data_IF_416541829198
#
_entry.id   IF_416541829198
#
_cell.length_a   1.000
_cell.length_b   1.000
_cell.length_c   1.000
_cell.angle_alpha   90.00
_cell.angle_beta   90.00
_cell.angle_gamma   90.00
#
_symmetry.space_group_name_H-M   'P 1'
#
loop_
_entity.id
_entity.type
_entity.pdbx_description
1 polymer ?
#
# COMPACT_ATOMS: atom_id res chain seq x y z
N UNK A 1 7.97 -60.78 33.03
CA UNK A 1 6.36 -60.86 33.49
C UNK A 1 5.30 -60.68 32.24
N UNK A 2 4.24 -61.52 32.05
CA UNK A 2 3.28 -61.45 30.80
C UNK A 2 2.91 -59.52 30.92
N UNK A 3 3.00 -59.24 32.17
CA UNK A 3 2.66 -57.98 32.08
C UNK A 3 3.40 -56.68 31.40
N UNK A 4 4.66 -56.76 31.53
CA UNK A 4 5.83 -55.75 30.59
C UNK A 4 5.33 -56.37 29.04
N UNK A 5 4.92 -57.00 28.00
CA UNK A 5 4.89 -57.62 26.98
C UNK A 5 3.64 -56.87 26.88
N UNK A 6 2.06 -56.25 27.43
CA UNK A 6 0.92 -55.87 27.46
C UNK A 6 0.95 -54.25 27.46
N UNK A 7 1.81 -53.75 28.47
CA UNK A 7 2.30 -52.41 28.49
C UNK A 7 2.95 -51.87 26.64
N UNK A 8 4.25 -52.51 26.10
CA UNK A 8 4.63 -52.30 25.50
C UNK A 8 3.48 -52.22 23.84
N UNK A 9 2.95 -53.28 24.13
CA UNK A 9 1.44 -53.29 22.71
C UNK A 9 0.80 -51.96 22.66
N UNK A 10 0.62 -51.71 24.46
CA UNK A 10 -0.62 -50.70 24.97
C UNK A 10 0.17 -49.17 24.39
N UNK A 11 1.45 -49.04 24.62
CA UNK A 11 2.39 -47.88 24.08
C UNK A 11 2.09 -47.65 22.27
N UNK A 12 2.83 -48.66 22.17
CA UNK A 12 2.67 -48.93 20.43
C UNK A 12 1.39 -48.29 19.81
N UNK A 13 0.55 -48.89 20.50
CA UNK A 13 -1.40 -48.88 19.97
C UNK A 13 -1.42 -47.05 19.91
N UNK A 14 -1.49 -46.21 21.25
CA UNK A 14 -1.03 -45.13 21.58
C UNK A 14 -0.16 -43.90 20.37
N UNK A 15 1.02 -44.52 20.19
CA UNK A 15 1.74 -44.01 18.82
C UNK A 15 1.43 -44.41 17.75
N UNK A 16 0.47 -45.33 17.01
CA UNK A 16 -0.35 -44.90 16.06
C UNK A 16 -1.37 -44.55 15.84
N UNK A 17 -2.23 -44.39 17.12
CA UNK A 17 -3.21 -43.80 17.11
C UNK A 17 -3.18 -42.35 16.93
N UNK A 18 -1.52 -41.55 17.70
CA UNK A 18 -1.64 -40.32 17.74
C UNK A 18 -0.84 -39.81 16.11
N UNK A 19 -0.04 -40.55 15.44
CA UNK A 19 0.39 -41.10 13.76
C UNK A 19 -1.20 -40.91 13.26
N UNK A 20 -2.04 -41.56 13.48
CA UNK A 20 -3.47 -41.62 12.51
C UNK A 20 -4.22 -40.13 12.84
N UNK A 21 -4.09 -39.52 14.06
CA UNK A 21 -4.63 -38.27 14.10
C UNK A 21 -4.18 -37.02 13.61
N UNK A 22 -2.93 -36.98 13.50
CA UNK A 22 -1.74 -36.27 12.72
C UNK A 22 -2.15 -36.61 11.75
N UNK A 23 -2.55 -37.26 11.04
CA UNK A 23 -2.75 -37.59 9.49
C UNK A 23 -4.07 -37.00 9.12
N UNK A 24 -4.96 -37.25 9.70
CA UNK A 24 -6.34 -36.25 9.84
C UNK A 24 -6.38 -35.24 9.73
N UNK A 25 -5.80 -34.18 10.70
CA UNK A 25 -5.30 -32.87 10.79
C UNK A 25 -4.90 -32.39 9.98
N UNK A 26 -3.94 -33.04 8.94
CA UNK A 26 -3.15 -32.21 7.82
C UNK A 26 -4.08 -32.68 6.79
N UNK A 27 -4.96 -33.51 6.61
CA UNK A 27 -5.93 -33.50 5.66
C UNK A 27 -7.27 -32.64 5.68
N UNK A 28 -7.31 -32.55 6.96
CA UNK A 28 -8.30 -31.50 6.85
C UNK A 28 -7.86 -30.03 6.96
N UNK A 29 -6.51 -29.85 6.80
CA UNK A 29 -6.22 -28.14 6.68
C UNK A 29 -5.74 -28.29 5.02
N UNK A 30 -5.57 -29.26 4.69
CA UNK A 30 -5.80 -29.34 2.41
C UNK A 30 -7.27 -29.19 2.43
N UNK A 31 -7.81 -30.02 3.16
CA UNK A 31 -9.45 -29.80 2.59
C UNK A 31 -10.33 -28.16 3.23
N UNK A 32 -9.46 -27.67 4.04
CA UNK A 32 -9.78 -25.98 4.29
C UNK A 32 -9.14 -25.22 3.21
N UNK A 33 -7.82 -25.35 3.31
CA UNK A 33 -7.01 -24.52 2.04
C UNK A 33 -7.62 -24.81 1.10
N UNK A 34 -7.88 -25.68 0.82
CA UNK A 34 -8.80 -26.20 -0.89
C UNK A 34 -9.94 -25.42 -0.95
N UNK A 35 -11.27 -25.50 0.21
CA UNK A 35 -12.56 -24.75 0.22
C UNK A 35 -12.16 -22.94 0.19
N UNK A 36 -11.32 -22.40 0.71
CA UNK A 36 -10.75 -21.14 0.86
C UNK A 36 -10.24 -20.81 -0.84
N UNK A 37 -9.78 -21.61 -1.24
CA UNK A 37 -9.35 -21.45 -2.62
C UNK A 37 -10.07 -21.18 -3.31
N UNK A 38 -11.39 -22.07 -3.61
CA UNK A 38 -12.51 -22.32 -3.97
C UNK A 38 -13.78 -21.08 -3.83
N UNK A 39 -13.33 -20.66 -2.67
CA UNK A 39 -14.19 -19.40 -2.49
C UNK A 39 -14.00 -18.51 -2.72
N UNK A 40 -12.52 -18.38 -3.34
CA UNK A 40 -11.68 -17.17 -3.88
C UNK A 40 -12.15 -16.91 -4.92
N UNK A 41 -11.57 -17.94 -5.85
CA UNK A 41 -12.48 -18.26 -7.32
C UNK A 41 -13.95 -17.87 -7.52
N UNK A 42 -14.75 -18.18 -6.56
CA UNK A 42 -16.45 -17.82 -6.74
C UNK A 42 -16.54 -16.38 -6.60
N UNK A 43 -15.97 -15.69 -5.40
CA UNK A 43 -16.24 -13.98 -5.48
C UNK A 43 -15.43 -13.65 -6.51
N UNK A 44 -14.24 -13.98 -6.67
CA UNK A 44 -13.96 -13.51 -8.38
C UNK A 44 -14.01 -13.41 -9.71
N UNK A 45 -15.35 -14.63 -9.48
CA UNK A 45 -15.93 -15.05 -10.55
C UNK A 45 -17.45 -13.93 -10.76
N UNK A 46 -17.91 -13.82 -9.57
CA UNK A 46 -19.03 -13.10 -8.83
C UNK A 46 -19.02 -11.50 -9.59
N UNK A 47 -17.67 -10.90 -8.85
CA UNK A 47 -17.24 -9.22 -9.09
C UNK A 47 -17.03 -9.30 -10.69
N UNK A 48 -16.64 -10.64 -11.57
CA UNK A 48 -16.74 -10.16 -13.12
C UNK A 48 -17.59 -9.86 -13.55
N UNK A 49 -18.61 -10.96 -13.58
CA UNK A 49 -19.80 -10.93 -13.14
C UNK A 49 -20.63 -10.22 -13.56
N UNK A 50 -20.72 -9.46 -11.95
CA UNK A 50 -21.29 -8.27 -11.43
C UNK A 50 -20.63 -6.84 -12.41
N UNK A 51 -19.19 -6.83 -12.82
CA UNK A 51 -18.72 -5.77 -13.53
C UNK A 51 -19.40 -6.15 -15.09
N UNK A 52 -19.58 -7.03 -15.48
CA UNK A 52 -20.20 -7.12 -16.97
C UNK A 52 -21.72 -6.96 -17.19
N UNK A 53 -22.37 -7.16 -16.33
CA UNK A 53 -23.98 -7.00 -16.26
C UNK A 53 -24.28 -5.55 -16.02
N UNK A 54 -22.81 -4.83 -14.99
CA UNK A 54 -23.05 -3.10 -14.94
C UNK A 54 -22.83 -2.63 -16.51
N UNK A 55 -21.69 -3.44 -17.10
CA UNK A 55 -21.46 -2.98 -18.67
C UNK A 55 -22.59 -2.83 -19.83
N UNK A 56 -23.44 -4.32 -19.33
CA UNK A 56 -24.66 -4.24 -20.06
C UNK A 56 -25.80 -3.64 -20.03
N UNK A 57 -26.17 -2.57 -18.69
CA UNK A 57 -26.99 -2.16 -18.31
C UNK A 57 -26.65 -0.92 -18.81
N UNK A 58 -25.68 -0.61 -19.48
CA UNK A 58 -25.89 1.26 -20.20
C UNK A 58 -25.94 1.19 -21.41
N UNK A 59 -26.45 0.46 -22.31
CA UNK A 59 -27.11 0.02 -23.27
C UNK A 59 -28.99 0.51 -23.41
N UNK A 60 -29.20 1.35 -22.62
CA UNK A 60 -30.78 1.40 -23.20
C UNK A 60 -31.29 3.12 -23.73
N UNK A 61 -31.41 3.54 -25.15
CA UNK A 61 -31.90 4.37 -25.76
C UNK A 61 -32.43 5.35 -25.24
N UNK A 62 -32.09 6.99 -25.36
CA UNK A 62 -32.69 7.73 -24.93
C UNK A 62 -34.53 8.12 -25.33
N UNK A 63 -35.31 8.32 -24.33
CA UNK A 63 -36.62 9.00 -24.53
C UNK A 63 -36.43 10.36 -23.41
N UNK A 64 -36.59 11.32 -24.31
CA UNK A 64 -36.75 12.86 -23.35
C UNK A 64 -36.95 12.87 -21.84
N UNK A 65 -35.94 14.30 -21.96
CA UNK A 65 -35.75 15.46 -21.25
C UNK A 65 -35.56 14.92 -19.46
N UNK A 66 -34.11 15.25 -19.17
CA UNK A 66 -33.67 16.30 -18.39
C UNK A 66 -31.99 15.67 -18.46
N UNK A 67 -31.15 17.14 -19.17
CA UNK A 67 -30.03 16.78 -18.92
C UNK A 67 -28.81 16.56 -17.94
N UNK A 68 -27.87 15.63 -18.19
CA UNK A 68 -27.60 14.97 -16.95
C UNK A 68 -25.77 14.75 -17.87
N UNK A 69 -25.06 15.51 -16.81
CA UNK A 69 -23.92 15.56 -17.77
C UNK A 69 -22.85 14.73 -17.25
N UNK A 70 -23.66 13.67 -17.04
CA UNK A 70 -22.85 12.41 -17.06
C UNK A 70 -22.69 11.02 -18.56
N UNK A 71 -24.25 11.61 -19.27
CA UNK A 71 -24.72 11.09 -20.41
C UNK A 71 -23.68 11.82 -21.73
N UNK A 72 -22.91 12.91 -21.78
CA UNK A 72 -22.20 13.78 -22.61
C UNK A 72 -20.46 12.50 -22.85
N UNK A 73 -20.18 12.20 -21.37
CA UNK A 73 -19.04 11.93 -21.14
C UNK A 73 -18.95 10.29 -21.95
N UNK A 74 -20.41 9.70 -21.66
CA UNK A 74 -20.72 8.33 -21.95
C UNK A 74 -20.57 8.32 -23.15
N UNK A 75 -20.86 9.28 -24.27
CA UNK A 75 -20.94 9.26 -25.62
C UNK A 75 -19.78 9.45 -26.17
N UNK A 76 -18.76 10.30 -25.54
CA UNK A 76 -17.45 10.58 -26.05
C UNK A 76 -16.64 9.28 -25.67
N UNK A 77 -16.97 8.94 -24.85
CA UNK A 77 -16.58 7.23 -24.66
C UNK A 77 -16.53 6.21 -25.35
N UNK A 78 -18.09 6.40 -26.07
CA UNK A 78 -18.62 5.26 -26.61
C UNK A 78 -17.88 5.48 -28.25
N UNK A 79 -18.24 6.65 -28.50
CA UNK A 79 -17.20 7.05 -30.24
C UNK A 79 -16.11 6.76 -30.15
N UNK A 80 -15.00 6.94 -29.27
CA UNK A 80 -13.90 6.76 -29.16
C UNK A 80 -13.34 5.21 -29.07
N UNK A 81 -14.68 4.64 -28.36
CA UNK A 81 -14.54 2.71 -28.70
C UNK A 81 -14.43 2.33 -30.32
N UNK A 82 -15.74 3.02 -30.87
CA UNK A 82 -16.30 2.32 -31.98
C UNK A 82 -15.13 3.16 -33.15
N UNK A 83 -14.41 4.04 -32.62
CA UNK A 83 -13.48 4.64 -33.50
C UNK A 83 -12.05 3.54 -33.75
N UNK A 84 -11.90 2.76 -32.09
CA UNK A 84 -10.60 1.97 -32.08
C UNK A 84 -11.02 0.94 -32.60
N UNK A 85 -12.13 0.11 -32.58
CA UNK A 85 -12.60 -1.14 -33.37
C UNK A 85 -12.53 -0.64 -34.74
N UNK A 86 -12.75 0.66 -35.60
CA UNK A 86 -12.44 0.68 -36.89
C UNK A 86 -11.34 0.67 -37.40
N UNK A 87 -10.30 1.32 -36.34
CA UNK A 87 -8.76 0.94 -36.78
C UNK A 87 -8.56 -0.10 -36.47
N UNK A 88 -8.89 -1.30 -35.52
CA UNK A 88 -8.70 -2.48 -35.62
C UNK A 88 -8.95 -3.53 -36.92
N UNK A 89 -9.86 -3.05 -37.45
CA UNK A 89 -9.93 -3.85 -39.11
C UNK A 89 -9.87 -3.94 -40.28
N UNK A 90 -9.25 -2.32 -40.43
CA UNK A 90 -7.90 -2.32 -41.56
C UNK A 90 -6.23 -2.61 -41.05
N UNK A 91 -6.70 -3.37 -40.22
CA UNK A 91 -5.13 -3.97 -39.94
C UNK A 91 -5.03 -5.79 -39.84
N UNK A 92 -5.92 -6.15 -40.26
CA UNK A 92 -5.94 -7.59 -41.19
C UNK A 92 -4.97 -8.12 -41.86
N UNK A 93 -3.85 -8.65 -42.34
CA UNK A 93 -3.05 -8.91 -43.77
C UNK A 93 -3.74 -9.73 -44.01
N UNK A 94 -4.04 -9.58 -45.70
CA UNK A 94 -4.97 -9.97 -46.64
C UNK A 94 -4.25 -11.21 -47.26
N UNK A 95 -4.38 -12.29 -47.27
CA UNK A 95 -3.66 -13.55 -47.85
C UNK A 95 -3.39 -13.52 -49.39
N UNK A 96 -2.02 -13.91 -49.45
CA UNK A 96 -1.64 -13.60 -50.76
C UNK A 96 -0.59 -15.41 -51.44
N UNK A 97 -1.48 -16.15 -52.06
CA UNK A 97 -0.94 -17.26 -52.57
C UNK A 97 0.73 -17.13 -53.63
N UNK A 98 1.83 -17.85 -53.22
CA UNK A 98 3.26 -17.76 -54.04
C UNK A 98 3.26 -17.82 -55.67
N UNK A 99 4.05 -17.15 -56.34
CA UNK A 99 4.79 -17.33 -57.70
C UNK A 99 6.12 -17.16 -57.57
N UNK A 100 7.42 -18.31 -58.21
CA UNK A 100 8.42 -17.77 -58.65
C UNK A 100 8.62 -16.76 -59.97
N UNK A 101 9.83 -16.18 -59.38
CA UNK A 101 10.87 -16.81 -60.92
C UNK A 101 12.24 -15.11 -60.73
N UNK A 102 12.90 -15.78 -60.70
CA UNK A 102 14.32 -14.77 -61.17
C UNK A 102 14.79 -13.50 -60.64
N UNK A 103 16.25 -13.02 -61.16
CA UNK A 103 16.83 -13.50 -61.02
C UNK A 103 18.49 -12.67 -60.66
N UNK A 104 19.35 -12.90 -60.02
CA UNK A 104 20.93 -12.12 -60.73
C UNK A 104 20.87 -11.14 -59.71
N UNK A 105 21.88 -10.96 -58.91
CA UNK A 105 22.85 -10.45 -59.15
C UNK A 105 23.20 -9.30 -57.61
N UNK A 106 24.55 -9.64 -56.66
CA UNK A 106 25.88 -10.12 -57.05
C UNK A 106 26.46 -10.40 -55.66
N UNK A 107 27.24 -11.89 -56.09
CA UNK A 107 27.97 -12.10 -55.52
C UNK A 107 29.51 -11.42 -55.23
N UNK A 108 30.12 -11.43 -54.40
CA UNK A 108 31.87 -11.55 -53.66
C UNK A 108 31.89 -10.65 -52.69
N UNK A 109 33.01 -11.05 -51.60
CA UNK A 109 33.96 -12.11 -51.61
C UNK A 109 33.91 -11.87 -50.06
N UNK A 110 34.42 -13.05 -49.26
CA UNK A 110 35.18 -13.57 -49.16
C UNK A 110 35.65 -14.33 -47.79
N UNK A 111 35.69 -15.35 -47.42
CA UNK A 111 36.55 -16.08 -46.30
C UNK A 111 36.67 -15.78 -44.94
N UNK A 112 36.92 -17.16 -44.65
CA UNK A 112 37.54 -17.42 -43.02
C UNK A 112 36.69 -17.43 -42.14
N UNK A 113 36.18 -18.44 -41.06
CA UNK A 113 36.65 -19.70 -40.87
C UNK A 113 36.46 -19.61 -39.46
N UNK A 114 35.66 -21.24 -39.32
CA UNK A 114 36.24 -21.76 -37.15
C UNK A 114 35.44 -21.36 -37.01
N UNK A 115 34.57 -22.74 -36.33
CA UNK A 115 33.50 -22.76 -35.32
C UNK A 115 33.91 -21.96 -34.38
N UNK A 116 32.69 -21.41 -33.63
CA UNK A 116 32.19 -21.42 -31.85
C UNK A 116 30.99 -21.50 -31.28
N UNK A 117 31.03 -22.61 -30.96
CA UNK A 117 30.44 -22.85 -28.87
C UNK A 117 28.54 -21.96 -29.40
N UNK A 118 28.06 -22.68 -29.57
CA UNK A 118 26.39 -22.64 -28.72
C UNK A 118 26.54 -21.81 -26.94
N UNK A 119 26.69 -20.43 -26.81
CA UNK A 119 26.87 -20.09 -26.10
C UNK A 119 24.99 -19.38 -25.77
N UNK A 120 24.24 -20.06 -24.93
CA UNK A 120 22.98 -20.10 -24.59
C UNK A 120 23.09 -18.30 -23.61
N UNK A 121 22.99 -17.23 -24.62
CA UNK A 121 22.87 -15.75 -23.87
C UNK A 121 21.67 -15.99 -22.53
N UNK A 122 21.94 -15.71 -21.28
CA UNK A 122 21.32 -15.45 -20.25
C UNK A 122 21.11 -13.82 -20.33
N UNK A 123 20.07 -13.76 -21.19
CA UNK A 123 19.12 -12.33 -21.37
C UNK A 123 18.64 -11.73 -19.56
N UNK A 124 20.00 -10.87 -18.83
CA UNK A 124 19.29 -10.38 -18.09
C UNK A 124 17.75 -9.77 -18.02
N UNK A 125 16.95 -10.53 -17.61
CA UNK A 125 15.69 -9.95 -17.64
C UNK A 125 15.75 -8.56 -16.59
N UNK A 126 15.40 -7.58 -17.85
CA UNK A 126 15.09 -5.98 -16.93
C UNK A 126 13.79 -6.05 -15.78
N UNK A 127 13.80 -5.57 -15.00
CA UNK A 127 12.74 -5.37 -13.76
C UNK A 127 11.72 -4.76 -14.91
N UNK A 128 10.65 -5.48 -14.65
CA UNK A 128 9.05 -4.99 -14.84
C UNK A 128 7.99 -4.77 -13.96
N UNK A 129 7.13 -4.35 -14.24
CA UNK A 129 5.56 -4.22 -13.44
C UNK A 129 4.46 -4.26 -14.09
N UNK A 130 3.74 -5.26 -13.59
CA UNK A 130 2.48 -5.00 -14.24
C UNK A 130 1.73 -4.14 -13.80
N UNK A 131 0.80 -3.30 -14.72
CA UNK A 131 -0.34 -2.32 -14.33
C UNK A 131 -1.42 -3.02 -13.67
N UNK A 132 -2.02 -2.16 -12.64
CA UNK A 132 -3.26 -2.85 -11.94
C UNK A 132 -4.73 -2.21 -12.36
N UNK A 133 -4.71 -1.42 -13.06
CA UNK A 133 -5.76 -0.78 -14.49
C UNK A 133 -5.37 -1.66 -15.40
N UNK A 134 -5.05 -2.09 -16.11
CA UNK A 134 -5.01 -2.15 -17.75
C UNK A 134 -4.14 -3.52 -17.52
N UNK A 135 -3.60 -4.18 -16.87
CA UNK A 135 -2.81 -5.73 -16.71
C UNK A 135 -1.64 -5.35 -17.55
N UNK A 136 -1.22 -4.57 -18.14
CA UNK A 136 -0.14 -4.07 -19.01
C UNK A 136 1.19 -4.38 -18.31
N UNK A 137 2.46 -4.77 -18.69
CA UNK A 137 3.95 -5.29 -18.28
C UNK A 137 4.40 -3.71 -18.79
N UNK A 138 4.78 -3.17 -18.11
CA UNK A 138 5.61 -2.07 -18.39
C UNK A 138 7.01 -1.97 -17.92
N UNK A 139 8.15 -1.35 -18.05
CA UNK A 139 9.39 -1.79 -17.87
C UNK A 139 9.49 -1.17 -16.60
N UNK A 140 10.09 -1.58 -16.00
CA UNK A 140 11.34 -1.26 -14.56
C UNK A 140 11.53 0.54 -14.26
N UNK A 141 11.60 0.94 -15.41
CA UNK A 141 11.85 2.34 -15.04
C UNK A 141 11.03 3.08 -15.22
N UNK A 142 9.22 2.69 -16.04
CA UNK A 142 8.61 3.44 -16.50
C UNK A 142 7.78 3.82 -15.48
N UNK A 143 7.63 4.87 -14.81
CA UNK A 143 6.82 5.95 -14.07
C UNK A 143 5.32 5.56 -14.08
N UNK A 144 4.72 5.25 -15.61
CA UNK A 144 3.24 5.38 -15.68
C UNK A 144 2.99 3.92 -16.45
N UNK A 145 2.06 3.64 -16.67
CA UNK A 145 1.42 2.68 -17.22
C UNK A 145 1.42 3.08 -19.04
N UNK A 146 2.12 2.48 -19.91
CA UNK A 146 1.93 3.00 -21.18
C UNK A 146 0.77 2.98 -22.03
N UNK A 147 0.00 2.12 -21.45
CA UNK A 147 -1.58 2.08 -22.44
C UNK A 147 -2.56 2.80 -21.34
N UNK A 148 -2.39 3.18 -20.25
CA UNK A 148 -3.85 3.67 -19.30
C UNK A 148 -3.49 4.69 -18.79
N UNK A 149 -2.04 5.21 -19.03
CA UNK A 149 -1.07 6.23 -18.36
C UNK A 149 -1.69 6.19 -16.52
N UNK A 150 -1.81 5.00 -15.78
CA UNK A 150 -2.00 4.87 -14.47
C UNK A 150 -0.48 4.87 -13.96
N UNK A 151 -0.44 5.89 -12.70
CA UNK A 151 0.89 5.93 -12.32
C UNK A 151 1.39 4.67 -12.04
N UNK A 152 2.78 4.30 -11.94
CA UNK A 152 2.98 2.73 -11.30
C UNK A 152 3.00 3.54 -9.33
N UNK A 153 2.08 2.22 -9.28
CA UNK A 153 1.46 2.33 -7.59
C UNK A 153 2.54 2.30 -6.66
N UNK A 154 4.00 1.90 -7.34
CA UNK A 154 5.19 1.50 -6.43
C UNK A 154 6.31 2.07 -7.32
N UNK A 155 6.63 3.23 -7.61
CA UNK A 155 7.81 3.28 -8.14
C UNK A 155 8.72 2.68 -7.35
N UNK A 156 9.82 1.74 -7.53
CA UNK A 156 10.73 1.06 -7.26
C UNK A 156 11.64 1.68 -6.76
N UNK A 157 11.26 1.69 -5.23
CA UNK A 157 12.59 2.24 -4.50
C UNK A 157 13.74 1.09 -3.61
N UNK A 158 14.49 1.20 -4.12
CA UNK A 158 15.41 0.07 -3.74
C UNK A 158 16.12 0.15 -2.39
N UNK A 159 15.59 1.64 -1.89
CA UNK A 159 16.68 1.99 -0.57
C UNK A 159 15.08 2.21 0.47
N UNK A 160 13.93 2.10 0.22
CA UNK A 160 12.97 2.60 1.39
C UNK A 160 12.66 2.11 2.36
N UNK A 161 13.30 2.26 3.89
CA UNK A 161 13.42 0.86 4.80
C UNK A 161 12.09 2.07 5.69
N UNK A 162 10.82 1.31 5.90
CA UNK A 162 10.11 1.60 7.19
C UNK A 162 9.61 0.70 7.69
N UNK A 163 8.48 1.12 8.80
CA UNK A 163 7.79 0.40 9.35
C UNK A 163 6.13 0.79 9.61
N UNK A 164 5.31 0.49 9.41
CA UNK A 164 3.91 0.32 9.97
C UNK A 164 3.24 -0.23 11.36
N UNK A 165 2.69 0.59 11.84
CA UNK A 165 1.71 -0.03 12.86
C UNK A 165 -0.01 0.57 12.48
N UNK A 166 -0.41 -0.48 12.31
CA UNK A 166 -2.03 -1.16 12.38
C UNK A 166 -2.35 -1.18 13.49
N UNK A 167 -3.13 0.16 14.12
CA UNK A 167 -4.47 0.10 15.32
C UNK A 167 -5.20 -0.62 14.81
N UNK A 168 -6.19 -1.76 15.44
CA UNK A 168 -7.25 -2.50 14.98
C UNK A 168 -7.88 -2.93 16.22
N UNK A 169 -9.04 -3.58 15.36
CA UNK A 169 -9.93 -4.30 16.98
C UNK A 169 -10.50 -5.49 16.06
N UNK A 170 -10.55 -6.73 16.92
CA UNK A 170 -11.33 -8.08 16.39
C UNK A 170 -12.86 -7.83 17.06
N UNK A 171 -13.51 -7.71 16.09
CA UNK A 171 -15.01 -8.02 16.39
C UNK A 171 -15.15 -9.53 17.70
N UNK A 172 -16.08 -9.27 18.75
CA UNK A 172 -16.06 -10.15 19.54
C UNK A 172 -17.13 -11.21 18.70
N UNK A 173 -17.84 -11.04 17.66
CA UNK A 173 -18.49 -11.93 16.59
C UNK A 173 -17.72 -12.93 16.18
N UNK A 174 -16.30 -12.72 16.13
CA UNK A 174 -15.24 -13.45 15.40
C UNK A 174 -14.92 -14.52 15.38
N UNK A 175 -15.24 -15.01 17.08
CA UNK A 175 -14.38 -15.88 18.21
C UNK A 175 -13.26 -16.68 18.01
N UNK A 176 -12.32 -16.02 17.66
CA UNK A 176 -10.94 -16.03 17.50
C UNK A 176 -10.11 -15.05 18.38
N UNK A 177 -9.21 -15.24 18.92
CA UNK A 177 -8.14 -14.40 19.69
C UNK A 177 -7.16 -13.35 18.94
N UNK A 178 -6.75 -12.79 19.23
CA UNK A 178 -5.50 -12.12 18.33
C UNK A 178 -4.21 -13.00 17.83
N UNK A 179 -4.20 -13.83 18.72
CA UNK A 179 -3.63 -14.79 18.68
C UNK A 179 -3.66 -16.02 17.29
N UNK A 180 -5.21 -16.12 16.50
CA UNK A 180 -5.04 -16.86 15.40
C UNK A 180 -5.07 -15.75 13.85
N UNK A 181 -4.56 -14.41 14.40
CA UNK A 181 -4.11 -13.62 13.01
C UNK A 181 -2.53 -14.05 13.03
N UNK A 182 -1.71 -14.26 14.49
CA UNK A 182 -0.27 -14.30 14.03
C UNK A 182 -0.28 -15.67 13.61
N UNK A 183 -0.52 -16.69 14.19
CA UNK A 183 -1.24 -18.18 13.69
C UNK A 183 -1.32 -18.31 12.15
N UNK A 184 -2.05 -17.56 11.59
CA UNK A 184 -2.62 -17.44 10.42
C UNK A 184 -1.25 -16.70 9.56
N UNK A 185 -0.77 -15.89 9.67
CA UNK A 185 0.21 -14.71 9.00
C UNK A 185 1.51 -16.05 9.02
N UNK A 186 1.65 -16.69 10.21
CA UNK A 186 2.55 -17.60 10.28
C UNK A 186 2.93 -18.62 9.21
N UNK A 187 1.66 -19.22 9.34
CA UNK A 187 1.56 -20.29 8.00
C UNK A 187 1.66 -19.91 6.54
N UNK A 188 1.38 -18.19 6.26
CA UNK A 188 1.45 -18.18 5.12
C UNK A 188 2.82 -17.76 4.36
N UNK A 189 3.88 -17.49 5.91
CA UNK A 189 5.13 -17.27 5.69
C UNK A 189 5.11 -16.06 5.84
N UNK A 190 4.60 -15.54 6.61
CA UNK A 190 4.85 -14.16 7.57
C UNK A 190 4.79 -14.22 8.66
N UNK A 191 6.12 -14.38 9.23
CA UNK A 191 6.59 -14.63 10.92
C UNK A 191 5.98 -13.07 11.46
N UNK A 192 4.92 -13.97 12.50
CA UNK A 192 4.19 -12.88 13.49
C UNK A 192 3.96 -13.49 14.52
N UNK A 193 4.02 -12.80 15.89
CA UNK A 193 3.49 -13.31 17.35
C UNK A 193 3.20 -12.58 18.45
N UNK A 194 2.23 -13.18 19.15
CA UNK A 194 1.28 -12.45 20.17
C UNK A 194 2.59 -12.37 21.59
N UNK A 195 2.87 -10.33 21.78
CA UNK A 195 3.72 -10.45 22.63
C UNK A 195 3.31 -9.23 23.44
N UNK A 196 1.69 -9.02 23.57
CA UNK A 196 1.22 -7.75 25.07
C UNK A 196 2.04 -6.73 24.38
N UNK A 197 2.29 -5.98 25.30
CA UNK A 197 3.04 -4.69 25.09
C UNK A 197 4.49 -4.66 25.53
N UNK A 198 4.66 -4.22 24.33
CA UNK A 198 6.20 -4.40 23.98
C UNK A 198 6.53 -3.45 22.73
N UNK A 199 7.49 -2.41 22.78
CA UNK A 199 8.57 -1.29 22.00
C UNK A 199 9.30 -1.84 21.43
N UNK A 200 9.63 -2.99 21.32
CA UNK A 200 10.75 -3.77 20.69
C UNK A 200 11.01 -3.62 19.68
N UNK A 201 12.25 -3.08 18.60
CA UNK A 201 12.17 -3.45 16.91
C UNK A 201 12.10 -5.20 16.97
N UNK A 202 11.46 -5.44 16.25
CA UNK A 202 11.39 -7.51 16.03
C UNK A 202 11.72 -7.64 14.30
N UNK A 203 12.36 -8.70 14.45
CA UNK A 203 12.74 -9.44 12.89
C UNK A 203 11.05 -9.70 12.03
N UNK A 204 10.05 -10.00 12.59
CA UNK A 204 8.72 -10.76 12.79
C UNK A 204 7.58 -9.64 12.75
N UNK A 205 6.73 -9.51 12.41
CA UNK A 205 5.36 -9.05 12.73
C UNK A 205 5.09 -9.32 14.23
N UNK A 206 4.81 -8.25 15.03
CA UNK A 206 3.95 -8.40 16.19
C UNK A 206 3.00 -8.08 16.49
N UNK A 207 1.66 -8.53 17.71
CA UNK A 207 0.49 -8.15 18.40
C UNK A 207 0.62 -8.16 19.14
N UNK A 208 0.29 -6.17 19.53
CA UNK A 208 0.87 -5.76 21.01
C UNK A 208 -0.75 -5.38 21.37
N UNK A 209 -1.13 -4.82 23.21
CA UNK A 209 -1.70 -4.46 23.43
C UNK A 209 -1.50 -2.93 23.05
N UNK A 210 -2.43 -2.19 22.96
CA UNK A 210 -3.00 -0.57 23.04
C UNK A 210 -4.22 -0.07 23.41
N UNK A 211 -3.83 0.27 24.66
CA UNK A 211 -5.17 1.03 25.69
C UNK A 211 -5.54 2.26 24.84
N UNK A 212 -5.61 2.96 23.62
CA UNK A 212 -5.58 4.22 23.18
C UNK A 212 -6.67 3.52 22.29
N UNK A 213 -6.95 2.26 21.62
CA UNK A 213 -7.77 1.71 20.79
C UNK A 213 -9.17 1.58 21.72
N UNK A 214 -10.32 2.61 21.09
CA UNK A 214 -11.60 1.76 21.98
C UNK A 214 -12.01 0.70 21.33
N UNK A 215 -12.88 -0.13 21.93
CA UNK A 215 -13.52 -0.90 20.87
C UNK A 215 -14.80 -0.68 20.52
N UNK A 216 -15.05 -0.87 19.45
CA UNK A 216 -16.43 -0.35 18.71
C UNK A 216 -17.91 -0.89 19.52
N UNK A 217 -17.74 -2.63 19.95
CA UNK A 217 -18.70 -3.00 21.26
C UNK A 217 -18.39 -3.80 22.16
N UNK A 218 -18.34 -3.38 23.56
CA UNK A 218 -18.19 -4.25 24.71
C UNK A 218 -17.88 -5.65 24.38
N UNK A 219 -16.81 -6.01 24.41
CA UNK A 219 -16.09 -7.62 24.57
C UNK A 219 -15.20 -8.00 23.45
N UNK A 220 -14.75 -6.65 22.15
CA UNK A 220 -14.33 -6.41 21.29
C UNK A 220 -12.50 -6.46 21.24
N UNK A 221 -12.11 -7.36 21.09
CA UNK A 221 -10.31 -7.56 21.14
C UNK A 221 -9.38 -6.09 20.44
N UNK A 222 -8.88 -5.37 21.22
CA UNK A 222 -8.38 -3.99 20.34
C UNK A 222 -6.84 -4.47 20.66
N UNK A 223 -5.91 -4.12 19.56
CA UNK A 223 -4.67 -4.64 19.24
C UNK A 223 -3.96 -3.99 18.70
N UNK A 224 -2.94 -3.59 18.45
CA UNK A 224 -2.02 -2.86 17.40
C UNK A 224 -1.12 -4.33 16.65
N UNK A 225 -0.82 -4.15 15.57
CA UNK A 225 -0.17 -5.21 14.40
C UNK A 225 0.95 -3.88 14.39
N UNK A 226 2.00 -4.49 14.58
CA UNK A 226 3.22 -3.73 14.05
C UNK A 226 4.69 -5.06 13.13
N UNK A 227 4.84 -3.96 12.01
CA UNK A 227 5.72 -4.72 11.55
C UNK A 227 7.42 -4.55 11.70
N UNK A 228 7.75 -5.72 11.25
CA UNK A 228 9.20 -5.27 11.21
C UNK A 228 10.03 -4.14 10.41
N UNK A 229 10.94 -3.69 10.12
CA UNK A 229 11.29 -3.33 9.00
C UNK A 229 10.95 -3.50 8.01
N UNK A 230 10.41 -3.06 7.08
CA UNK A 230 10.09 -3.49 5.67
C UNK A 230 10.60 -2.67 4.67
N UNK A 231 10.89 -3.40 3.58
CA UNK A 231 11.68 -2.78 2.36
C UNK A 231 10.85 -2.01 1.27
N UNK A 232 11.21 -1.38 0.87
CA UNK A 232 10.96 -0.98 -0.46
C UNK A 232 9.78 -1.51 -1.16
N UNK A 233 9.50 -2.36 -2.16
CA UNK A 233 8.03 -2.93 -2.89
C UNK A 233 7.80 -4.14 -2.13
N UNK A 234 9.11 -4.67 -1.27
CA UNK A 234 8.79 -6.27 -1.15
C UNK A 234 8.05 -5.89 0.12
N UNK A 235 8.42 -5.06 1.08
CA UNK A 235 7.61 -4.56 2.37
C UNK A 235 6.21 -4.09 2.07
N UNK A 236 6.08 -3.37 0.72
CA UNK A 236 4.45 -2.84 0.18
C UNK A 236 3.36 -3.78 0.09
N UNK A 237 3.97 -4.74 -0.48
CA UNK A 237 3.03 -6.36 -0.81
C UNK A 237 3.03 -7.14 0.27
N UNK A 238 3.82 -7.02 0.77
CA UNK A 238 3.73 -7.48 2.67
C UNK A 238 2.60 -6.83 3.30
N UNK A 239 2.29 -5.47 3.16
CA UNK A 239 1.87 -4.54 4.11
C UNK A 239 0.51 -5.11 3.80
N UNK A 240 0.37 -5.30 2.20
CA UNK A 240 -1.05 -6.00 1.74
C UNK A 240 -1.61 -7.22 1.50
N UNK A 241 -0.89 -8.14 1.78
CA UNK A 241 -1.30 -9.57 1.93
C UNK A 241 -1.28 -9.55 3.85
N UNK A 242 -1.10 -8.64 4.74
CA UNK A 242 -0.72 -8.54 6.14
C UNK A 242 -2.52 -8.55 5.97
N UNK A 243 -2.94 -7.12 5.15
CA UNK A 243 -4.19 -6.30 5.65
C UNK A 243 -5.23 -7.04 4.88
N UNK A 244 -4.70 -8.20 3.90
CA UNK A 244 -5.88 -8.30 2.93
C UNK A 244 -6.14 -9.91 4.21
N UNK A 245 -5.43 -10.51 4.82
CA UNK A 245 -5.24 -11.41 5.91
C UNK A 245 -6.22 -11.29 7.00
N UNK A 246 -5.88 -10.11 7.29
CA UNK A 246 -6.42 -9.70 8.48
C UNK A 246 -7.67 -9.14 8.21
N UNK A 247 -8.24 -8.38 7.25
CA UNK A 247 -9.41 -7.80 7.32
C UNK A 247 -10.40 -8.76 6.35
N UNK A 248 -10.11 -9.03 5.17
CA UNK A 248 -11.05 -10.38 4.44
C UNK A 248 -11.33 -11.75 4.80
N UNK A 249 -10.06 -12.42 5.76
CA UNK A 249 -10.06 -13.44 6.51
C UNK A 249 -10.44 -13.54 7.44
N UNK A 250 -9.87 -12.80 8.30
CA UNK A 250 -10.28 -12.80 10.08
C UNK A 250 -11.26 -11.87 10.51
N UNK A 251 -11.75 -11.26 9.52
CA UNK A 251 -12.91 -10.19 9.83
C UNK A 251 -12.39 -8.88 10.91
N UNK A 252 -10.97 -8.65 11.10
CA UNK A 252 -10.65 -7.85 11.42
C UNK A 252 -10.99 -6.03 11.24
N UNK A 253 -11.11 -5.23 11.90
CA UNK A 253 -11.73 -4.05 11.49
C UNK A 253 -10.97 -2.92 11.96
N UNK A 254 -11.13 -2.02 11.64
CA UNK A 254 -10.63 -0.29 11.85
C UNK A 254 -11.75 0.47 12.30
N UNK A 255 -11.79 1.59 13.14
CA UNK A 255 -12.94 2.07 13.86
C UNK A 255 -12.19 3.67 13.98
N UNK A 256 -13.19 4.66 14.56
CA UNK A 256 -12.70 6.36 14.70
C UNK A 256 -11.56 6.09 15.47
N UNK A 257 -11.19 5.51 16.69
CA UNK A 257 -10.35 5.70 17.46
C UNK A 257 -9.05 5.30 16.94
N UNK A 258 -9.23 3.85 15.98
CA UNK A 258 -7.79 3.79 15.53
C UNK A 258 -7.08 4.30 14.23
N UNK A 259 -6.08 4.54 14.23
CA UNK A 259 -4.45 4.69 13.51
C UNK A 259 -3.66 3.86 12.57
N UNK A 260 -3.42 4.44 11.50
CA UNK A 260 -2.36 4.24 10.52
C UNK A 260 -1.03 4.91 10.74
N UNK A 261 0.33 4.30 11.65
CA UNK A 261 1.47 5.20 11.43
C UNK A 261 2.16 4.48 10.59
N UNK A 262 3.20 5.07 10.37
CA UNK A 262 4.39 5.02 9.39
C UNK A 262 5.62 5.33 9.52
N UNK A 263 6.69 4.59 10.36
CA UNK A 263 7.73 5.19 10.52
C UNK A 263 8.78 5.15 9.25
N UNK A 264 9.49 6.01 8.88
CA UNK A 264 9.92 5.92 7.60
C UNK A 264 11.45 6.45 8.06
N UNK A 265 12.68 5.45 7.72
CA UNK A 265 14.12 5.49 8.35
C UNK A 265 14.51 6.78 7.43
N UNK A 266 14.97 7.77 8.65
CA UNK A 266 15.90 9.01 9.14
C UNK A 266 16.82 8.96 9.42
N UNK A 267 17.53 7.86 9.14
CA UNK A 267 19.26 7.70 9.80
C UNK A 267 20.14 8.29 9.06
N UNK A 268 19.71 8.84 7.96
CA UNK A 268 20.18 9.17 6.90
C UNK A 268 19.96 10.90 6.49
N UNK A 269 19.29 11.53 7.42
CA UNK A 269 18.77 12.83 7.24
C UNK A 269 19.32 13.69 7.95
N UNK A 270 20.27 14.85 7.56
CA UNK A 270 20.51 15.56 7.99
C UNK A 270 19.68 16.72 8.56
N UNK A 271 20.24 17.52 9.70
CA UNK A 271 19.15 18.70 9.75
C UNK A 271 18.66 19.40 9.54
N UNK A 272 18.91 19.85 8.50
CA UNK A 272 18.86 20.61 7.25
C UNK A 272 17.57 20.08 6.18
N UNK A 273 17.75 18.60 5.98
CA UNK A 273 16.42 18.07 5.58
C UNK A 273 15.21 17.76 6.68
N UNK A 274 15.36 17.59 8.03
CA UNK A 274 14.30 17.45 8.69
C UNK A 274 13.88 18.94 9.21
N UNK A 275 14.47 19.92 8.77
CA UNK A 275 13.91 21.61 8.48
C UNK A 275 12.61 21.66 7.51
N UNK A 276 13.24 21.25 6.53
CA UNK A 276 12.37 21.23 4.88
C UNK A 276 11.58 20.32 5.34
N UNK A 277 11.38 19.15 5.74
CA UNK A 277 10.24 17.96 5.84
C UNK A 277 9.27 18.80 7.02
N UNK A 278 9.84 19.02 7.89
CA UNK A 278 8.94 19.67 8.64
C UNK A 278 8.37 20.75 8.46
N UNK A 279 9.05 22.02 7.62
CA UNK A 279 8.65 23.26 6.67
C UNK A 279 7.13 22.48 5.77
N UNK A 280 7.69 21.75 5.06
CA UNK A 280 6.51 21.00 4.31
C UNK A 280 5.69 20.21 5.04
N UNK A 281 5.51 19.22 5.57
CA UNK A 281 4.46 18.92 6.63
C UNK A 281 3.41 20.08 7.04
N UNK A 282 4.00 21.27 7.80
CA UNK A 282 3.37 22.42 8.53
C UNK A 282 2.53 22.80 6.96
N UNK A 283 3.24 23.40 6.02
CA UNK A 283 2.59 23.98 4.98
C UNK A 283 1.19 23.30 4.13
N UNK A 284 1.75 22.27 4.01
CA UNK A 284 0.48 21.59 3.64
C UNK A 284 -0.05 20.71 4.34
N UNK A 285 -0.07 20.64 6.20
CA UNK A 285 -0.92 19.73 6.63
C UNK A 285 -2.36 19.76 6.33
N UNK A 286 -3.08 20.85 5.87
CA UNK A 286 -4.78 21.06 5.66
C UNK A 286 -4.73 20.14 4.67
N UNK A 287 -4.08 20.22 3.50
CA UNK A 287 -4.33 19.44 2.45
C UNK A 287 -4.02 17.92 2.29
N UNK A 288 -3.17 17.50 3.19
CA UNK A 288 -2.77 16.24 3.63
C UNK A 288 -4.41 16.05 4.35
N UNK A 289 -4.63 16.38 5.54
CA UNK A 289 -6.00 16.23 6.51
C UNK A 289 -6.97 16.09 5.37
N UNK A 290 -6.87 16.54 4.58
CA UNK A 290 -8.07 16.33 3.46
C UNK A 290 -8.23 15.27 2.50
N UNK A 291 -7.02 14.82 2.06
CA UNK A 291 -6.68 13.49 1.60
C UNK A 291 -7.11 12.39 2.41
N UNK A 292 -6.47 12.19 3.68
CA UNK A 292 -6.73 11.17 4.60
C UNK A 292 -8.20 11.36 5.35
N UNK A 293 -9.11 12.31 4.90
CA UNK A 293 -10.68 11.92 5.44
C UNK A 293 -10.66 12.70 6.38
N UNK A 294 -11.37 14.47 6.13
CA UNK A 294 -11.64 15.46 6.94
C UNK A 294 -12.14 15.49 8.11
N UNK A 295 -13.26 14.53 8.46
CA UNK A 295 -13.98 14.46 10.17
C UNK A 295 -13.53 14.04 10.90
N UNK A 296 -12.61 13.13 11.32
CA UNK A 296 -12.34 12.35 12.51
C UNK A 296 -10.38 12.85 12.83
N UNK A 297 -9.58 13.17 11.91
CA UNK A 297 -8.63 13.27 11.88
C UNK A 297 -8.18 15.22 12.14
N UNK A 298 -9.29 15.85 11.83
CA UNK A 298 -9.05 17.24 11.56
C UNK A 298 -8.77 18.22 12.64
N UNK A 299 -8.74 19.33 13.49
CA UNK A 299 -8.60 20.36 14.52
C UNK A 299 -7.69 19.89 15.73
N UNK A 300 -7.39 20.57 16.55
CA UNK A 300 -6.60 20.13 17.85
C UNK A 300 -7.07 19.81 18.43
N UNK A 301 -8.34 19.02 18.93
CA UNK A 301 -8.80 18.08 19.82
C UNK A 301 -8.81 16.61 19.66
N UNK A 302 -7.70 16.36 18.80
CA UNK A 302 -7.76 15.04 18.56
C UNK A 302 -6.41 14.83 19.29
N UNK A 303 -6.44 14.85 20.78
CA UNK A 303 -5.45 14.58 21.60
C UNK A 303 -4.11 13.20 20.86
N UNK A 304 -4.62 12.29 20.22
CA UNK A 304 -3.70 11.01 19.99
C UNK A 304 -3.29 11.70 18.49
N UNK A 305 -3.33 12.51 17.89
CA UNK A 305 -3.03 12.90 16.26
C UNK A 305 -3.16 14.40 16.40
N UNK A 306 -2.39 15.41 16.67
CA UNK A 306 -2.28 16.92 17.24
C UNK A 306 -1.79 17.39 15.92
N UNK A 307 -2.10 18.92 16.05
CA UNK A 307 -2.00 19.55 14.59
C UNK A 307 -0.32 20.00 14.90
N UNK A 308 0.62 19.90 14.14
CA UNK A 308 2.02 20.24 14.14
C UNK A 308 1.75 21.96 13.56
N UNK A 309 0.81 22.05 12.98
CA UNK A 309 0.68 23.85 12.65
C UNK A 309 0.23 24.23 13.87
N UNK A 310 -0.73 23.76 14.64
CA UNK A 310 -1.17 24.30 16.05
C UNK A 310 -0.61 24.51 17.08
N UNK A 311 1.15 23.97 16.47
CA UNK A 311 1.91 24.40 17.84
C UNK A 311 2.99 25.40 17.56
N UNK A 312 2.68 26.37 16.25
CA UNK A 312 3.43 27.80 16.09
C UNK A 312 1.95 29.07 16.54
N UNK A 313 0.76 28.35 16.52
CA UNK A 313 -0.36 28.88 17.12
C UNK A 313 -0.32 29.86 16.22
N UNK A 314 -0.92 31.46 16.05
CA UNK A 314 -1.46 33.12 15.43
C UNK A 314 -0.18 32.76 14.20
N UNK A 315 1.59 32.06 14.03
CA UNK A 315 2.29 32.56 13.25
C UNK A 315 1.40 32.31 11.99
N UNK A 316 2.05 33.22 11.20
CA UNK A 316 1.86 32.66 9.23
C UNK A 316 2.79 31.67 9.15
N UNK A 317 2.01 30.94 8.34
CA UNK A 317 3.08 29.89 7.52
C UNK A 317 4.84 30.23 7.07
N UNK A 318 5.24 31.26 6.85
CA UNK A 318 6.41 32.16 6.86
C UNK A 318 6.86 31.92 7.96
N UNK A 319 6.62 32.71 8.85
CA UNK A 319 7.28 33.03 10.42
C UNK A 319 7.31 31.60 10.79
N UNK A 320 6.79 30.54 10.99
CA UNK A 320 6.89 28.96 11.46
C UNK A 320 7.59 28.24 10.58
N UNK A 321 8.50 28.72 9.05
CA UNK A 321 9.07 28.36 8.62
C UNK A 321 10.25 28.77 8.65
N UNK A 322 10.41 30.30 8.89
CA UNK A 322 11.60 31.12 9.21
C UNK A 322 12.33 30.24 10.64
N UNK A 323 11.07 30.06 12.02
CA UNK A 323 11.37 29.66 12.65
C UNK A 323 11.87 28.61 13.22
N UNK A 324 12.04 27.49 12.20
CA UNK A 324 11.96 26.29 12.04
C UNK A 324 13.70 26.54 11.17
N UNK A 325 13.76 26.99 10.11
CA UNK A 325 14.93 26.91 9.92
C UNK A 325 15.95 28.25 10.87
N UNK A 326 15.84 28.75 11.94
CA UNK A 326 16.70 29.16 12.37
C UNK A 326 16.82 28.45 13.37
N UNK A 327 16.57 27.31 13.78
CA UNK A 327 16.80 26.25 14.75
C UNK A 327 18.30 25.08 14.01
N UNK A 328 19.36 25.79 14.85
CA UNK A 328 20.93 25.07 14.25
C UNK A 328 21.02 23.23 14.73
N UNK A 329 20.34 23.08 15.87
CA UNK A 329 20.23 21.78 16.49
C UNK A 329 19.01 21.03 16.27
N UNK A 330 19.07 19.92 16.04
CA UNK A 330 18.18 18.85 15.56
C UNK A 330 16.73 18.67 16.90
N UNK A 331 17.51 18.70 18.14
CA UNK A 331 16.78 18.88 19.26
C UNK A 331 15.79 20.18 18.84
N UNK A 332 16.56 21.32 18.74
CA UNK A 332 15.73 22.77 18.75
C UNK A 332 14.48 22.60 17.83
N UNK A 333 14.56 22.07 16.43
CA UNK A 333 13.87 21.17 15.16
C UNK A 333 12.65 20.77 16.06
N UNK A 334 12.85 19.42 17.00
CA UNK A 334 12.14 18.48 17.24
C UNK A 334 11.07 19.45 18.20
N UNK A 335 11.78 20.23 19.36
CA UNK A 335 10.96 20.92 20.21
C UNK A 335 10.01 21.86 19.88
N UNK A 336 10.86 22.32 18.57
CA UNK A 336 9.90 23.67 17.83
C UNK A 336 8.50 22.78 16.93
N UNK A 337 8.34 21.70 16.71
CA UNK A 337 7.71 20.94 16.05
C UNK A 337 6.68 19.90 16.94
N UNK A 338 7.12 19.44 18.00
CA UNK A 338 6.59 18.61 18.49
C UNK A 338 7.34 19.07 20.41
N UNK A 339 6.22 20.51 20.60
CA UNK A 339 6.34 21.15 22.09
C UNK A 339 6.12 20.16 22.86
N UNK A 340 7.53 20.11 24.19
CA UNK A 340 7.23 19.58 25.43
C UNK A 340 7.78 17.83 24.96
N UNK A 341 8.56 17.42 23.66
CA UNK A 341 8.91 16.23 22.97
C UNK A 341 7.65 15.61 23.13
N UNK A 342 6.55 15.60 23.09
CA UNK A 342 5.48 15.14 23.14
C UNK A 342 5.03 14.27 21.50
N UNK A 343 4.88 12.88 21.34
CA UNK A 343 4.19 12.01 20.87
C UNK A 343 3.24 11.97 19.92
N UNK A 344 2.60 12.93 20.66
CA UNK A 344 1.38 12.74 19.77
C UNK A 344 0.53 13.58 18.81
N UNK A 345 1.43 13.91 17.72
CA UNK A 345 1.67 14.70 16.79
C UNK A 345 1.55 14.27 15.53
N UNK A 346 0.70 14.45 14.28
CA UNK A 346 0.66 14.07 12.76
C UNK A 346 1.66 13.81 12.72
N UNK A 347 3.12 15.04 12.55
CA UNK A 347 4.45 14.95 12.44
C UNK A 347 4.95 14.62 13.25
N UNK A 348 5.66 13.27 13.91
CA UNK A 348 6.04 13.21 15.47
C UNK A 348 7.82 13.09 14.92
N UNK A 349 8.28 13.41 15.34
CA UNK A 349 9.80 13.91 14.97
C UNK A 349 10.60 13.07 16.25
N UNK A 350 10.06 12.98 17.35
CA UNK A 350 10.95 12.73 18.27
C UNK A 350 11.58 11.42 18.10
N UNK A 351 11.19 10.31 17.72
CA UNK A 351 12.11 9.12 17.25
C UNK A 351 13.21 9.17 16.65
N UNK A 352 13.66 9.86 15.85
CA UNK A 352 14.67 10.70 15.50
C UNK A 352 16.26 10.71 16.29
N UNK A 353 15.73 11.00 17.90
CA UNK A 353 16.61 11.22 19.17
C UNK A 353 16.52 9.85 19.71
N UNK A 354 16.81 8.82 18.76
CA UNK A 354 16.43 7.50 19.59
C UNK A 354 17.80 6.66 18.55
N UNK A 355 18.17 5.30 19.20
CA UNK A 355 19.26 4.25 18.09
C UNK A 355 18.96 4.14 17.21
N UNK A 356 17.65 3.94 16.75
CA UNK A 356 17.12 3.50 15.14
C UNK A 356 15.95 4.85 14.99
N UNK A 357 16.66 6.10 14.42
CA UNK A 357 15.82 7.00 14.29
C UNK A 357 14.92 7.16 12.96
N UNK A 358 13.85 7.37 13.09
CA UNK A 358 12.33 7.57 12.01
C UNK A 358 11.66 8.86 12.27
N UNK A 359 11.52 8.92 11.12
CA UNK A 359 10.36 10.44 11.31
C UNK A 359 8.65 8.89 10.88
N UNK A 360 7.89 9.39 12.41
CA UNK A 360 6.93 9.19 12.18
C UNK A 360 5.27 9.55 12.14
N UNK A 361 5.14 9.34 11.06
CA UNK A 361 3.76 9.56 10.34
C UNK A 361 2.26 8.92 10.70
N UNK A 362 1.50 9.96 11.95
CA UNK A 362 0.15 9.61 12.41
C UNK A 362 -0.74 10.00 11.90
N UNK A 363 -0.76 10.36 11.13
CA UNK A 363 -1.75 11.41 10.46
C UNK A 363 -3.18 10.42 9.64
N UNK A 364 -2.79 9.26 9.48
CA UNK A 364 -3.80 8.62 8.82
C UNK A 364 -4.62 8.16 9.57
N UNK A 365 -5.79 7.75 9.06
CA UNK A 365 -6.70 7.24 9.89
C UNK A 365 -6.89 5.87 9.82
N UNK A 366 -7.07 5.10 10.97
CA UNK A 366 -6.69 3.51 10.45
C UNK A 366 -7.93 2.91 10.03
N UNK A 367 -7.40 1.96 8.77
CA UNK A 367 -7.85 1.22 7.66
C UNK A 367 -7.39 -0.11 7.85
N UNK A 368 -8.18 -0.76 6.85
CA UNK A 368 -7.84 -2.22 6.73
C UNK A 368 -7.83 -2.08 5.47
N UNK A 369 -7.95 -1.24 4.83
CA UNK A 369 -8.08 -1.41 3.53
C UNK A 369 -5.75 -1.21 2.86
N UNK A 370 -5.38 -2.14 1.86
CA UNK A 370 -4.45 -2.48 1.59
C UNK A 370 -4.38 -0.99 0.55
N UNK A 371 -4.91 -0.88 -0.31
CA UNK A 371 -5.15 0.59 -1.22
C UNK A 371 -4.68 1.87 -0.19
N UNK A 372 -5.44 2.04 0.10
CA UNK A 372 -5.05 3.39 1.03
C UNK A 372 -3.79 3.17 1.97
N UNK A 373 -3.83 2.44 2.47
CA UNK A 373 -2.04 1.86 3.75
C UNK A 373 -1.49 2.44 2.57
N UNK A 374 -1.22 1.35 1.13
CA UNK A 374 -0.11 1.49 0.32
C UNK A 374 0.00 3.09 0.06
N UNK A 375 -0.95 3.64 -0.61
CA UNK A 375 -1.07 4.92 -1.05
C UNK A 375 -0.65 5.95 0.06
N UNK A 376 -0.69 6.19 1.44
CA UNK A 376 -0.40 6.37 2.15
C UNK A 376 1.08 6.48 2.78
N UNK A 377 1.62 5.21 2.72
CA UNK A 377 3.03 4.56 2.62
C UNK A 377 3.97 5.36 1.30
N UNK A 378 3.66 5.46 0.26
CA UNK A 378 3.67 6.13 -0.59
C UNK A 378 3.95 7.92 -0.92
N UNK A 379 2.97 8.50 -0.08
CA UNK A 379 2.72 9.85 0.17
C UNK A 379 3.66 10.46 0.74
N UNK A 380 4.08 9.63 2.11
CA UNK A 380 4.87 9.95 2.99
C UNK A 380 6.39 9.84 3.08
N UNK A 381 6.62 8.72 1.40
CA UNK A 381 7.66 8.41 0.95
C UNK A 381 7.96 9.94 0.02
N UNK A 382 6.95 10.33 -0.87
CA UNK A 382 7.13 11.70 -1.40
C UNK A 382 7.60 12.46 -0.59
N UNK A 383 7.07 13.12 0.71
CA UNK A 383 7.46 14.11 1.29
C UNK A 383 9.32 14.08 1.72
N UNK A 384 10.09 12.73 1.92
CA UNK A 384 11.01 12.75 2.26
C UNK A 384 11.78 13.34 1.19
N UNK A 385 10.86 12.91 -0.32
CA UNK A 385 11.95 13.18 -1.48
C UNK A 385 12.15 14.99 -2.14
N UNK A 386 11.23 16.06 -0.98
CA UNK A 386 10.94 17.24 -1.51
C UNK A 386 12.55 17.48 -1.28
N UNK A 387 13.61 17.19 -0.56
CA UNK A 387 14.66 17.45 -0.77
C UNK A 387 15.74 16.86 -1.69
N UNK A 388 15.22 16.21 -2.72
CA UNK A 388 16.03 15.43 -3.87
C UNK A 388 16.49 16.53 -5.17
N UNK A 389 15.14 17.37 -5.15
CA UNK A 389 15.14 18.22 -6.55
C UNK A 389 13.45 18.35 -6.39
N UNK A 390 13.24 19.91 -6.25
CA UNK A 390 12.15 20.82 -6.04
C UNK A 390 10.82 20.36 -6.13
N UNK A 391 10.19 21.30 -5.26
CA UNK A 391 9.03 21.95 -4.49
C UNK A 391 7.85 21.61 -5.32
N UNK A 392 7.92 21.64 -6.87
CA UNK A 392 6.76 21.63 -7.88
C UNK A 392 6.01 19.89 -7.58
N UNK A 393 6.42 18.82 -7.46
CA UNK A 393 6.24 17.53 -7.73
C UNK A 393 4.90 17.23 -6.50
N UNK A 394 4.97 18.10 -5.89
CA UNK A 394 3.93 17.31 -4.43
C UNK A 394 2.33 17.90 -5.07
N UNK A 395 2.25 18.47 -5.91
CA UNK A 395 0.83 18.96 -6.47
C UNK A 395 0.48 17.66 -8.07
N UNK A 396 1.72 17.55 -8.54
CA UNK A 396 1.23 16.58 -9.76
C UNK A 396 1.14 15.37 -9.71
N UNK A 397 1.49 14.62 -8.32
CA UNK A 397 0.66 13.47 -8.12
C UNK A 397 -0.51 13.01 -7.41
N UNK A 398 -1.37 14.31 -6.78
CA UNK A 398 -2.37 14.28 -6.54
C UNK A 398 -3.72 14.10 -7.60
N UNK A 399 -3.05 14.47 -8.69
CA UNK A 399 -3.72 15.28 -9.57
C UNK A 399 -4.42 13.94 -10.76
N UNK A 400 -3.60 12.34 -10.04
CA UNK A 400 -4.31 11.76 -10.68
C UNK A 400 -5.07 9.91 -10.19
N UNK A 401 -5.41 10.42 -8.77
CA UNK A 401 -5.73 9.81 -7.85
C UNK A 401 -6.55 10.70 -6.97
N UNK A 402 -7.23 11.67 -6.96
CA UNK A 402 -8.57 11.61 -6.83
C UNK A 402 -9.19 12.64 -7.46
N UNK A 403 -10.06 12.63 -8.30
CA UNK A 403 -10.86 13.55 -9.53
C UNK A 403 -11.61 14.76 -8.86
N UNK A 404 -12.44 13.88 -7.36
CA UNK A 404 -13.51 14.24 -7.10
C UNK A 404 -13.48 15.59 -6.23
N UNK A 405 -12.05 15.84 -5.74
CA UNK A 405 -11.65 16.86 -4.95
C UNK A 405 -10.96 18.04 -5.34
N UNK A 406 -10.87 18.58 -6.73
CA UNK A 406 -10.52 19.32 -7.50
C UNK A 406 -11.24 20.62 -7.57
N UNK A 407 -12.61 20.65 -7.29
CA UNK A 407 -13.04 22.30 -6.92
C UNK A 407 -12.80 23.21 -5.60
N UNK A 408 -12.02 22.53 -4.68
CA UNK A 408 -12.14 23.39 -3.27
C UNK A 408 -10.62 23.64 -3.13
N UNK A 409 -9.36 22.82 -3.60
CA UNK A 409 -8.11 23.23 -3.61
C UNK A 409 -7.47 24.37 -3.93
N UNK A 410 -8.06 25.43 -5.13
CA UNK A 410 -7.63 25.61 -5.63
C UNK A 410 -7.94 27.77 -5.34
N UNK A 411 -8.37 28.09 -4.18
CA UNK A 411 -8.21 29.58 -3.96
C UNK A 411 -6.65 29.80 -3.25
N UNK A 412 -5.83 30.49 -4.13
CA UNK A 412 -5.16 31.10 -3.29
C UNK A 412 -5.26 31.78 -2.42
N UNK A 413 -4.25 32.14 -1.15
CA UNK A 413 -4.47 32.82 -0.36
C UNK A 413 -4.32 34.34 -1.00
N UNK A 414 -5.87 35.02 -1.32
CA UNK A 414 -5.84 36.29 -1.80
C UNK A 414 -5.38 37.68 -0.35
N UNK A 415 -4.79 37.80 -0.39
CA UNK A 415 -4.31 38.98 0.09
C UNK A 415 -5.22 40.19 0.37
N UNK A 416 -6.41 39.85 1.49
CA UNK A 416 -6.92 41.77 2.02
C UNK A 416 -6.47 42.02 1.63
N UNK A 417 -5.70 43.34 0.83
CA UNK A 417 -5.44 44.69 0.76
C UNK A 417 -6.48 44.97 1.75
N UNK A 418 -6.81 45.56 2.43
CA UNK A 418 -7.33 47.42 3.27
C UNK A 418 -5.99 47.53 4.59
#
# INVERSE_FOLDING_TARGET
>A
SQSSRVILKEKGMEEALAASLADQAREEEKLLSLAVAHSLAEKKRAERQRIQDMARNSLVPPSCSHANPDYEMSLAVAMSIEDLKQQQQQRRPSSSKPCKRSCEQLSKDAKKGTLSSSSSSSSSQQPSWTCRRCLLDNPGTAKACEACESTRWCLPLPDLRFGVELELYMPRSRRWKPSRLAEVLSAVGIPCQHEGYTKKITKHWKIVSDASIRPSMHGDLCFELVSPILHAEAGMDEVRKVMELAGSWLGVEANKSTGFHVHVDGSNLSVEHIRKIASCFIKYESALDAIVGHHTREGTNNLYAKSNRGAFGTLSCRQSMERIFACRKLRNVIETVNPGMERRYKLNLTPLLRQSPTLEFRHHRGTISPDRACAWVGNDRQMLRIDARATPFFLGFFRGQYPRYQRQCVRPCRSTRV
#
